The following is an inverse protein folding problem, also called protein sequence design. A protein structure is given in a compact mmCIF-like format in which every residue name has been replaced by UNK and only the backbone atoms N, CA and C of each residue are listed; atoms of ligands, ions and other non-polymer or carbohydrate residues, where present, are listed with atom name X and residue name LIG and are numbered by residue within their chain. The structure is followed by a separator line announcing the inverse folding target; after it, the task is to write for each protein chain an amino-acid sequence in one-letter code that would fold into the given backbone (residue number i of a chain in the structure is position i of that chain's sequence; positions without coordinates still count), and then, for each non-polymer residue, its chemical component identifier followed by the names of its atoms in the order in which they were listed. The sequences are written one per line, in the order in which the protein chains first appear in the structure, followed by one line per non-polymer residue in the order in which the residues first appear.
data_IF_192283444898
#
_entry.id   IF_192283444898
#
_cell.length_a   1.000
_cell.length_b   1.000
_cell.length_c   1.000
_cell.angle_alpha   90.00
_cell.angle_beta   90.00
_cell.angle_gamma   90.00
#
_symmetry.space_group_name_H-M   'P 1'
#
loop_
_entity.id
_entity.type
_entity.pdbx_description
1 polymer ?
#
# COMPACT_ATOMS: atom_id res chain seq x y z
N UNK A 1 5.57 28.83 18.19
CA UNK A 1 4.75 27.54 18.38
C UNK A 1 4.04 27.16 17.72
N UNK A 2 4.33 26.29 16.37
CA UNK A 2 3.54 25.88 15.79
C UNK A 2 3.72 23.76 15.55
N UNK A 3 2.30 23.74 16.59
CA UNK A 3 2.62 22.10 16.38
C UNK A 3 1.46 21.34 14.92
N UNK A 4 2.61 20.37 15.00
CA UNK A 4 2.49 19.58 13.52
C UNK A 4 0.67 19.24 13.27
N UNK A 5 -0.32 19.64 12.66
CA UNK A 5 -1.38 19.28 12.39
C UNK A 5 -1.62 17.85 12.30
N UNK A 6 -0.61 17.10 12.66
CA UNK A 6 -1.03 15.57 12.25
C UNK A 6 -1.05 14.86 13.75
N UNK A 7 -0.29 15.50 14.50
CA UNK A 7 0.11 14.96 16.19
C UNK A 7 -1.28 15.50 16.43
N UNK A 8 -2.14 16.15 16.30
CA UNK A 8 -3.65 16.63 16.96
C UNK A 8 -4.11 16.39 16.83
N UNK A 9 -4.68 15.63 15.05
CA UNK A 9 -5.35 15.20 14.59
C UNK A 9 -5.89 13.91 15.30
N UNK A 10 -4.62 12.93 15.33
CA UNK A 10 -5.27 11.76 16.37
C UNK A 10 -5.99 11.53 17.59
N UNK A 11 -6.21 13.09 18.70
CA UNK A 11 -7.29 13.48 19.55
C UNK A 11 -8.76 13.14 19.24
N UNK A 12 -8.61 13.99 17.77
CA UNK A 12 -9.75 15.08 17.51
C UNK A 12 -10.98 14.07 16.73
N UNK A 13 -10.34 12.96 16.31
CA UNK A 13 -11.26 11.99 15.50
C UNK A 13 -12.82 12.04 16.14
N UNK A 14 -13.89 12.25 15.72
CA UNK A 14 -14.96 11.99 15.54
C UNK A 14 -15.44 10.47 15.74
N UNK A 15 -16.37 10.04 16.91
CA UNK A 15 -16.58 8.44 16.52
C UNK A 15 -16.72 8.13 15.05
N UNK A 16 -16.94 8.69 13.93
CA UNK A 16 -17.77 8.36 13.01
C UNK A 16 -16.23 7.85 12.28
N UNK A 17 -15.77 9.29 12.15
CA UNK A 17 -13.97 9.07 11.75
C UNK A 17 -13.39 7.68 12.25
N UNK A 18 -13.28 7.47 13.65
CA UNK A 18 -12.73 6.26 14.11
C UNK A 18 -13.06 5.35 13.65
N UNK A 19 -14.18 5.12 13.36
CA UNK A 19 -15.13 4.11 12.96
C UNK A 19 -14.63 3.66 10.81
N UNK A 20 -14.60 4.73 10.47
CA UNK A 20 -14.11 4.61 8.96
C UNK A 20 -12.56 4.59 9.15
N UNK A 21 -11.71 4.85 10.14
CA UNK A 21 -10.13 4.80 10.21
C UNK A 21 -10.21 2.92 10.31
N UNK A 22 -10.69 2.60 11.19
CA UNK A 22 -10.96 1.11 11.37
C UNK A 22 -11.45 0.33 10.18
N UNK A 23 -12.07 0.72 9.20
CA UNK A 23 -12.44 0.08 8.42
C UNK A 23 -11.38 -0.17 7.19
N UNK A 24 -11.07 1.14 6.66
CA UNK A 24 -9.66 1.74 5.89
C UNK A 24 -8.67 0.71 6.61
N UNK A 25 -8.07 0.47 7.69
CA UNK A 25 -6.89 -0.15 8.40
C UNK A 25 -7.38 -1.41 8.26
N UNK A 26 -8.31 -2.42 7.80
CA UNK A 26 -9.13 -3.77 7.97
C UNK A 26 -8.76 -3.80 6.50
N UNK A 27 -9.38 -3.10 5.60
CA UNK A 27 -9.10 -3.29 4.25
C UNK A 27 -7.69 -3.26 3.29
N UNK A 28 -6.83 -2.36 4.06
CA UNK A 28 -5.35 -2.23 3.51
C UNK A 28 -4.80 -3.73 4.55
N UNK A 29 -5.21 -4.09 5.25
CA UNK A 29 -4.48 -4.98 5.95
C UNK A 29 -4.79 -6.22 5.08
N UNK A 30 -6.37 -6.79 4.82
CA UNK A 30 -6.52 -7.86 3.79
C UNK A 30 -5.57 -7.86 2.72
N UNK A 31 -5.66 -6.25 2.13
CA UNK A 31 -4.96 -5.95 0.62
C UNK A 31 -3.29 -7.25 1.34
N UNK A 32 -2.42 -6.16 2.04
CA UNK A 32 -1.45 -6.75 2.12
C UNK A 32 -1.47 -8.31 2.39
N UNK A 33 -2.04 -8.74 3.03
CA UNK A 33 -2.34 -10.34 3.28
C UNK A 33 -2.57 -11.03 2.27
N UNK A 34 -2.96 -10.03 1.17
CA UNK A 34 -3.49 -11.08 -0.12
C UNK A 34 -2.00 -11.47 -0.74
N UNK A 35 -1.13 -10.04 -1.17
CA UNK A 35 -0.02 -9.36 -1.59
C UNK A 35 0.92 -10.65 -0.98
N UNK A 36 1.35 -11.23 0.61
CA UNK A 36 1.84 -11.61 1.14
C UNK A 36 1.68 -13.07 0.73
N UNK A 37 0.97 -13.18 1.14
CA UNK A 37 0.55 -14.74 0.48
C UNK A 37 1.03 -15.46 -0.81
N UNK A 38 1.01 -14.26 -2.04
CA UNK A 38 1.59 -14.64 -2.82
C UNK A 38 3.11 -14.42 -2.96
N UNK A 39 3.71 -13.81 -2.47
CA UNK A 39 5.16 -13.49 -2.54
C UNK A 39 5.36 -14.22 -1.47
N UNK A 40 5.02 -14.95 -0.35
CA UNK A 40 5.57 -16.16 0.33
C UNK A 40 5.89 -17.18 -0.16
N UNK A 41 4.29 -17.85 -1.60
CA UNK A 41 4.39 -18.75 -1.98
C UNK A 41 5.44 -18.98 -3.14
N UNK A 42 5.53 -17.72 -4.19
CA UNK A 42 6.57 -17.22 -4.93
C UNK A 42 7.91 -17.90 -4.47
N UNK A 43 8.53 -17.40 -2.96
CA UNK A 43 9.84 -17.50 -2.62
C UNK A 43 10.09 -18.97 -1.86
N UNK A 44 8.81 -19.35 -1.75
CA UNK A 44 8.83 -21.07 -1.59
C UNK A 44 9.17 -21.76 -2.98
N UNK A 45 9.13 -21.32 -4.06
CA UNK A 45 8.75 -21.97 -5.05
C UNK A 45 10.25 -21.73 -5.63
N UNK A 46 10.84 -20.58 -5.13
CA UNK A 46 12.11 -19.95 -5.66
C UNK A 46 12.21 -19.26 -6.80
N UNK A 47 10.81 -18.44 -6.90
CA UNK A 47 10.63 -17.33 -8.10
C UNK A 47 11.55 -15.91 -7.50
N UNK A 48 10.95 -15.72 -5.58
CA UNK A 48 11.49 -14.93 -5.60
C UNK A 48 12.78 -14.89 -5.14
N UNK A 49 13.58 -13.73 -5.15
CA UNK A 49 14.88 -13.94 -4.48
C UNK A 49 14.71 -13.75 -2.59
N UNK A 50 16.10 -14.52 -2.44
CA UNK A 50 16.20 -14.77 -0.95
C UNK A 50 16.55 -13.95 -0.09
N UNK A 51 17.19 -12.63 -0.80
CA UNK A 51 17.32 -11.65 -0.07
C UNK A 51 16.01 -10.78 0.16
N UNK A 52 15.17 -11.24 -0.58
CA UNK A 52 13.51 -10.39 -0.17
C UNK A 52 12.88 -10.23 0.51
N UNK A 53 12.04 -9.68 1.28
CA UNK A 53 11.20 -9.41 2.24
C UNK A 53 9.72 -9.61 1.80
N UNK A 54 9.16 -10.75 2.18
CA UNK A 54 7.97 -11.39 1.23
C UNK A 54 6.97 -9.97 1.99
N UNK A 55 7.01 -9.83 3.03
CA UNK A 55 6.04 -9.04 3.69
C UNK A 55 6.52 -7.11 3.61
N UNK A 56 7.52 -7.05 3.83
CA UNK A 56 7.72 -6.06 3.21
C UNK A 56 7.77 -5.85 1.95
N UNK A 57 7.49 -6.27 0.96
CA UNK A 57 6.68 -6.12 -0.40
C UNK A 57 5.36 -6.40 -0.30
N UNK A 58 4.95 -6.75 0.15
CA UNK A 58 3.63 -6.84 0.37
C UNK A 58 2.47 -5.19 0.39
N UNK A 59 3.73 -4.52 1.84
CA UNK A 59 3.63 -3.40 2.26
C UNK A 59 3.57 -2.42 0.84
N UNK A 60 4.08 -2.39 0.37
CA UNK A 60 4.85 -1.54 -0.71
C UNK A 60 3.82 -1.87 -2.03
N UNK A 61 3.53 -2.85 -2.07
CA UNK A 61 2.47 -3.02 -3.34
C UNK A 61 1.11 -2.57 -2.60
N UNK A 62 0.78 -2.98 -2.08
CA UNK A 62 -0.46 -1.90 -0.95
C UNK A 62 -0.44 -0.59 -1.26
N UNK A 63 0.50 0.16 -0.63
CA UNK A 63 1.13 1.59 -0.63
C UNK A 63 0.70 1.89 -2.25
N UNK A 64 1.86 1.10 -3.45
CA UNK A 64 1.95 1.58 -4.56
C UNK A 64 0.38 1.40 -5.15
N UNK A 65 -0.79 0.59 -4.88
CA UNK A 65 -2.12 0.02 -5.72
C UNK A 65 -2.84 1.03 -5.19
N UNK A 66 -2.89 1.48 -4.06
CA UNK A 66 -3.68 2.84 -3.15
C UNK A 66 -3.21 4.71 -4.01
N UNK A 67 -2.03 4.52 -4.02
CA UNK A 67 -0.94 6.04 -5.05
C UNK A 67 -1.25 5.32 -6.39
N UNK A 68 -1.90 4.62 -7.08
CA UNK A 68 -2.14 4.78 -8.20
C UNK A 68 -3.57 5.00 -8.26
N UNK A 69 -4.29 3.79 -7.57
CA UNK A 69 -6.12 4.77 -7.37
C UNK A 69 -6.23 6.51 -7.09
N UNK A 70 -5.63 6.70 -6.18
CA UNK A 70 -5.38 8.26 -6.51
C UNK A 70 -4.93 9.22 -7.49
N UNK A 71 -3.83 8.31 -8.32
CA UNK A 71 -3.49 9.28 -9.75
C UNK A 71 -4.72 9.26 -10.63
N UNK A 72 -5.05 7.75 -10.57
CA UNK A 72 -6.33 7.90 -11.60
C UNK A 72 -7.24 8.77 -11.57
N UNK A 73 -7.90 8.80 -10.25
CA UNK A 73 -8.94 9.78 -9.83
C UNK A 73 -8.51 10.92 -9.51
N UNK A 74 -7.22 11.14 -9.60
CA UNK A 74 -6.63 12.85 -10.02
C UNK A 74 -6.57 13.14 -11.57
N UNK A 75 -6.89 12.16 -12.73
CA UNK A 75 -6.89 12.81 -13.96
C UNK A 75 -5.52 12.47 -14.74
N UNK A 76 -4.45 11.70 -14.00
CA UNK A 76 -3.30 11.79 -14.90
C UNK A 76 -3.04 10.36 -15.70
N UNK A 77 -2.32 10.90 -16.97
CA UNK A 77 -1.97 10.22 -18.04
C UNK A 77 -2.18 8.75 -17.80
N UNK A 78 -2.35 7.59 -18.66
CA UNK A 78 -2.33 6.78 -18.14
C UNK A 78 -1.05 6.10 -18.44
N UNK A 79 -0.55 6.43 -19.45
CA UNK A 79 0.78 6.28 -19.67
C UNK A 79 1.72 6.48 -18.36
N UNK A 80 1.95 7.41 -17.55
CA UNK A 80 2.05 7.91 -16.68
C UNK A 80 1.70 6.84 -15.28
N UNK A 81 0.33 6.55 -15.66
CA UNK A 81 0.50 5.55 -14.44
C UNK A 81 0.36 4.17 -14.54
N UNK A 82 0.94 3.68 -15.88
CA UNK A 82 0.89 2.72 -15.91
C UNK A 82 2.68 2.51 -15.50
N UNK A 83 3.44 3.83 -15.94
CA UNK A 83 4.96 3.36 -15.97
C UNK A 83 4.92 3.06 -14.45
N UNK A 84 4.67 3.81 -13.63
CA UNK A 84 4.69 4.17 -12.57
C UNK A 84 4.13 2.43 -11.55
N UNK A 85 3.48 1.89 -12.17
CA UNK A 85 3.03 0.68 -12.00
C UNK A 85 4.13 -0.47 -12.29
N UNK A 86 4.44 -0.04 -13.46
CA UNK A 86 5.89 -1.19 -14.16
C UNK A 86 6.97 -1.25 -13.14
N UNK A 87 7.43 0.05 -12.71
CA UNK A 87 8.37 0.69 -12.15
C UNK A 87 8.44 -0.17 -11.00
N UNK A 88 7.20 -0.33 -9.94
CA UNK A 88 7.12 -0.92 -9.18
C UNK A 88 7.20 -2.55 -9.06
N UNK A 89 6.37 -3.03 -9.70
CA UNK A 89 6.53 -4.15 -10.21
C UNK A 89 8.50 -4.82 -10.37
N UNK A 90 8.61 -4.01 -11.22
CA UNK A 90 10.51 -4.06 -11.03
C UNK A 90 11.39 -4.68 -10.13
N UNK A 91 10.81 -4.24 -8.42
CA UNK A 91 11.29 -4.32 -7.44
C UNK A 91 11.20 -5.85 -6.73
N UNK A 92 10.39 -6.46 -7.79
CA UNK A 92 10.38 -7.52 -7.08
C UNK A 92 11.09 -8.86 -7.91
N UNK A 93 11.71 -8.08 -9.40
CA UNK A 93 13.16 -8.98 -9.63
C UNK A 93 14.18 -8.94 -8.66
#
# INVERSE_FOLDING_TARGET
HRGCLIANTVMELSPHEKEIAGTLRQALKMAEDTFFKVLARAKQQGELRDDKDPRALARFLTTMMQGTIVMIKAGMPADVVKQTAETALSILD
#
